data_IF_405022320018
#
_entry.id   IF_405022320018
#
_cell.length_a   1.000
_cell.length_b   1.000
_cell.length_c   1.000
_cell.angle_alpha   90.00
_cell.angle_beta   90.00
_cell.angle_gamma   90.00
#
_symmetry.space_group_name_H-M   'P 1'
#
loop_
_entity.id
_entity.type
_entity.pdbx_description
1 polymer ?
#
# COMPACT_ATOMS: atom_id res chain seq x y z
N UNK A 1 -22.93 -24.73 -4.36
CA UNK A 1 -23.58 -23.48 -4.75
C UNK A 1 -22.31 -22.41 -4.62
N UNK A 2 -21.70 -22.79 -3.26
CA UNK A 2 -20.51 -21.79 -2.69
C UNK A 2 -18.80 -21.62 -3.48
N UNK A 3 -18.74 -23.00 -3.94
CA UNK A 3 -17.87 -23.12 -4.92
C UNK A 3 -18.14 -22.42 -6.46
N UNK A 4 -18.60 -22.33 -6.83
CA UNK A 4 -19.41 -21.72 -8.56
C UNK A 4 -19.03 -20.51 -8.38
N UNK A 5 -19.75 -19.32 -7.22
CA UNK A 5 -19.56 -18.15 -7.50
C UNK A 5 -18.40 -17.43 -6.71
N UNK A 6 -17.14 -18.40 -6.39
CA UNK A 6 -15.74 -17.81 -6.66
C UNK A 6 -14.98 -18.13 -7.81
N UNK A 7 -15.59 -18.92 -8.70
CA UNK A 7 -14.83 -18.74 -9.42
C UNK A 7 -14.15 -17.40 -10.98
N UNK A 8 -15.41 -17.35 -10.85
CA UNK A 8 -15.23 -15.72 -11.99
C UNK A 8 -14.83 -14.34 -10.81
N UNK A 9 -14.58 -14.62 -9.44
CA UNK A 9 -13.77 -13.99 -8.75
C UNK A 9 -11.81 -13.74 -8.85
N UNK A 10 -11.74 -15.21 -8.95
CA UNK A 10 -10.54 -15.80 -9.21
C UNK A 10 -10.05 -15.03 -10.69
N UNK A 11 -10.90 -15.59 -11.12
CA UNK A 11 -10.72 -15.15 -12.51
C UNK A 11 -10.21 -13.68 -12.99
N UNK A 12 -11.04 -12.93 -12.58
CA UNK A 12 -11.01 -11.74 -12.68
C UNK A 12 -9.57 -10.96 -11.64
N UNK A 13 -9.37 -11.24 -10.58
CA UNK A 13 -8.56 -11.50 -10.08
C UNK A 13 -6.99 -11.60 -10.04
N UNK A 14 -7.02 -12.84 -11.15
CA UNK A 14 -5.90 -13.08 -12.02
C UNK A 14 -5.44 -12.12 -12.88
N UNK A 15 -6.46 -12.11 -13.96
CA UNK A 15 -6.56 -10.80 -14.39
C UNK A 15 -6.25 -9.86 -14.37
N UNK A 16 -6.37 -8.87 -12.98
CA UNK A 16 -5.73 -7.77 -12.81
C UNK A 16 -4.53 -8.08 -12.00
N UNK A 17 -4.00 -9.13 -11.81
CA UNK A 17 -2.69 -9.42 -11.37
C UNK A 17 -1.43 -9.36 -12.44
N UNK A 18 -1.80 -10.22 -13.37
CA UNK A 18 -1.30 -10.43 -14.47
C UNK A 18 -1.08 -8.79 -14.84
N UNK A 19 -2.14 -8.11 -15.04
CA UNK A 19 -2.01 -6.54 -16.26
C UNK A 19 -1.21 -5.51 -15.64
N UNK A 20 -1.08 -6.19 -13.67
CA UNK A 20 -0.32 -5.27 -12.95
C UNK A 20 0.71 -5.66 -12.65
N UNK A 21 1.39 -6.77 -13.09
CA UNK A 21 2.64 -7.51 -13.26
C UNK A 21 2.99 -7.15 -15.17
N UNK A 22 2.51 -6.72 -15.71
CA UNK A 22 2.45 -6.11 -17.12
C UNK A 22 3.17 -4.91 -17.21
N UNK A 23 2.45 -4.28 -16.42
CA UNK A 23 2.52 -2.53 -15.77
C UNK A 23 3.69 -2.37 -15.34
N UNK A 24 4.24 -3.19 -14.40
CA UNK A 24 4.96 -3.32 -13.67
C UNK A 24 6.87 -3.40 -14.24
N UNK A 25 6.27 -4.17 -15.86
CA UNK A 25 7.35 -3.85 -16.54
C UNK A 25 8.13 -2.66 -17.05
N UNK A 26 7.27 -1.90 -16.97
CA UNK A 26 7.44 -0.16 -17.43
C UNK A 26 7.71 0.22 -16.42
N UNK A 27 7.05 0.27 -15.64
CA UNK A 27 7.51 0.91 -14.71
C UNK A 27 8.53 1.07 -13.43
N UNK A 28 9.24 -0.66 -13.70
CA UNK A 28 10.20 -0.53 -13.07
C UNK A 28 11.37 0.58 -13.32
N UNK A 29 12.39 0.59 -12.17
CA UNK A 29 13.63 1.81 -12.50
C UNK A 29 14.43 1.65 -13.41
N UNK A 30 14.77 2.52 -14.69
CA UNK A 30 14.39 3.85 -14.71
C UNK A 30 12.98 3.38 -15.42
N UNK A 31 11.93 4.60 -14.49
CA UNK A 31 10.03 4.29 -14.70
C UNK A 31 9.85 4.85 -15.98
N UNK A 32 9.21 4.45 -17.23
CA UNK A 32 9.27 4.89 -18.44
C UNK A 32 7.76 5.53 -18.73
N UNK A 33 6.80 5.33 -17.60
CA UNK A 33 5.45 5.27 -17.60
C UNK A 33 4.96 5.24 -15.83
N UNK A 34 3.93 6.22 -15.34
CA UNK A 34 3.67 6.50 -14.36
C UNK A 34 1.78 5.93 -14.28
N UNK A 35 1.39 5.51 -12.98
CA UNK A 35 0.33 5.12 -13.18
C UNK A 35 -0.67 6.33 -12.96
N UNK A 36 -0.44 7.35 -12.25
CA UNK A 36 -0.94 8.66 -11.94
C UNK A 36 -2.65 8.17 -11.01
N UNK A 37 -3.22 8.81 -10.57
CA UNK A 37 -3.68 8.78 -9.54
C UNK A 37 -5.74 7.87 -10.33
N UNK A 38 -5.78 8.04 -11.17
CA UNK A 38 -6.86 7.48 -12.11
C UNK A 38 -6.55 6.01 -11.50
N UNK A 39 -5.56 5.14 -12.38
CA UNK A 39 -5.27 4.12 -11.94
C UNK A 39 -4.69 3.46 -10.75
N UNK A 40 -4.49 4.65 -8.85
CA UNK A 40 -3.78 4.32 -8.30
C UNK A 40 -5.46 4.24 -7.36
N UNK A 41 -6.34 5.00 -7.52
CA UNK A 41 -7.59 4.75 -7.49
C UNK A 41 -8.13 3.77 -7.69
N UNK A 42 -8.41 3.23 -9.04
CA UNK A 42 -9.15 2.06 -9.57
C UNK A 42 -8.36 0.66 -8.84
N UNK A 43 -6.97 -0.01 -8.66
CA UNK A 43 -6.83 -0.65 -8.43
C UNK A 43 -6.86 -0.46 -6.90
N UNK A 44 -6.93 0.85 -5.87
CA UNK A 44 -7.75 0.62 -4.58
C UNK A 44 -8.94 0.11 -4.53
N UNK A 45 -9.75 0.56 -5.78
CA UNK A 45 -11.39 0.74 -5.38
C UNK A 45 -11.46 -1.40 -5.64
N UNK A 46 -10.88 -1.62 -6.73
CA UNK A 46 -10.67 -3.44 -6.88
C UNK A 46 -10.01 -4.37 -5.88
N UNK A 47 -9.20 -3.99 -5.58
CA UNK A 47 -8.52 -4.66 -4.10
C UNK A 47 -9.84 -4.16 -2.65
N UNK A 48 -10.42 -3.19 -2.80
CA UNK A 48 -11.53 -2.99 -1.81
C UNK A 48 -12.67 -4.07 -1.95
N UNK A 49 -13.39 -4.04 -3.10
CA UNK A 49 -14.28 -5.14 -3.33
C UNK A 49 -13.98 -6.23 -3.63
N UNK A 50 -12.71 -6.53 -3.77
CA UNK A 50 -12.55 -8.26 -3.57
C UNK A 50 -12.27 -8.90 -2.48
N UNK A 51 -11.87 -7.82 -1.34
CA UNK A 51 -11.91 -7.98 0.33
C UNK A 51 -13.38 -8.44 0.80
N UNK A 52 -14.39 -7.47 -0.05
CA UNK A 52 -15.93 -7.63 0.87
C UNK A 52 -16.61 -8.85 -0.02
N UNK A 53 -16.35 -9.36 -1.23
CA UNK A 53 -16.55 -10.46 -1.91
C UNK A 53 -16.23 -11.54 -0.77
N UNK A 54 -15.07 -11.60 -0.81
CA UNK A 54 -14.11 -12.68 0.11
C UNK A 54 -14.59 -12.70 1.45
N UNK A 55 -15.29 -11.62 1.71
CA UNK A 55 -15.47 -11.83 3.39
C UNK A 55 -14.47 -11.75 4.50
N UNK A 56 -12.88 -11.17 3.97
CA UNK A 56 -12.01 -10.91 4.91
C UNK A 56 -11.18 -9.72 4.60
N UNK A 57 -12.49 -8.93 5.11
CA UNK A 57 -11.78 -7.40 5.19
C UNK A 57 -10.84 -7.44 6.33
N UNK A 58 -10.59 -7.93 7.09
CA UNK A 58 -9.58 -7.51 8.34
C UNK A 58 -8.15 -7.80 8.27
N UNK A 59 -8.31 -9.14 7.12
CA UNK A 59 -6.86 -9.49 6.18
C UNK A 59 -6.21 -8.09 5.42
N UNK A 60 -7.42 -6.94 5.14
CA UNK A 60 -6.68 -6.25 3.60
C UNK A 60 -5.76 -5.35 4.64
N UNK A 61 -6.25 -4.29 5.77
CA UNK A 61 -5.00 -3.90 6.30
C UNK A 61 -3.61 -4.63 6.51
N UNK A 62 -3.65 -5.87 6.59
CA UNK A 62 -2.25 -6.59 6.82
C UNK A 62 -1.71 -6.82 5.47
N UNK A 63 -2.19 -7.51 4.88
CA UNK A 63 -1.75 -7.18 3.01
C UNK A 63 -1.51 -5.63 2.69
N UNK A 64 -2.04 -4.66 2.73
CA UNK A 64 -1.72 -3.62 2.50
C UNK A 64 -0.90 -2.49 3.63
N UNK A 65 0.00 -3.18 4.60
CA UNK A 65 0.24 -2.74 5.80
C UNK A 65 0.99 -1.46 5.70
N UNK A 66 2.08 -1.41 4.59
CA UNK A 66 2.82 -0.78 3.82
C UNK A 66 1.85 1.13 3.40
N UNK A 67 0.86 0.69 2.75
CA UNK A 67 0.11 2.19 2.51
C UNK A 67 -0.64 2.58 4.03
N UNK A 68 -1.17 1.75 4.66
CA UNK A 68 -1.28 1.88 5.84
C UNK A 68 -0.48 2.55 6.80
N UNK A 69 0.64 2.06 6.82
CA UNK A 69 1.82 2.68 7.11
C UNK A 69 2.47 4.36 6.93
N UNK A 70 2.00 4.28 5.61
CA UNK A 70 2.27 5.45 4.55
C UNK A 70 1.02 6.37 5.20
N UNK A 71 0.12 6.53 5.02
CA UNK A 71 -1.36 6.99 5.28
C UNK A 71 -0.67 7.37 6.81
N UNK A 72 -1.15 6.21 7.87
CA UNK A 72 -0.82 7.14 9.57
C UNK A 72 0.21 7.59 9.58
N UNK A 73 1.45 8.12 8.74
CA UNK A 73 2.52 8.53 8.71
C UNK A 73 2.35 10.43 8.57
N UNK A 74 1.34 10.41 7.18
CA UNK A 74 1.13 11.56 7.32
C UNK A 74 0.14 11.95 8.28
N UNK A 75 -1.37 11.56 8.17
CA UNK A 75 -2.22 11.51 9.47
C UNK A 75 -1.10 12.14 10.84
N UNK A 76 -0.43 11.52 11.37
CA UNK A 76 0.46 11.60 12.56
C UNK A 76 1.23 12.96 12.54
N UNK A 77 2.16 13.23 11.19
CA UNK A 77 2.24 14.69 11.10
C UNK A 77 1.83 15.68 10.70
N UNK A 78 0.70 15.82 10.34
CA UNK A 78 -0.26 17.00 10.23
C UNK A 78 -1.12 17.12 11.63
N UNK A 79 -1.54 16.16 12.52
CA UNK A 79 -2.13 16.30 13.70
C UNK A 79 -0.80 16.74 14.53
N UNK A 80 0.07 16.39 14.66
CA UNK A 80 0.94 16.85 15.67
C UNK A 80 1.02 17.73 15.19
N UNK A 81 1.98 18.62 13.66
CA UNK A 81 2.17 19.85 13.32
C UNK A 81 1.31 20.64 14.15
N UNK A 82 0.05 20.10 13.36
CA UNK A 82 -1.28 21.71 14.06
C UNK A 82 -1.48 21.51 15.56
N UNK A 83 -1.17 20.19 16.26
CA UNK A 83 -1.23 20.48 17.77
C UNK A 83 -0.10 21.31 18.61
N UNK A 84 1.27 21.34 18.06
CA UNK A 84 2.30 22.23 18.21
C UNK A 84 2.11 23.31 18.35
N UNK A 85 1.83 23.96 16.44
CA UNK A 85 1.61 24.85 16.96
C UNK A 85 0.54 25.63 17.29
N UNK A 86 -0.67 25.17 17.81
CA UNK A 86 -1.39 25.43 18.50
C UNK A 86 -0.75 26.18 19.82
N UNK A 87 -0.07 24.89 20.68
CA UNK A 87 0.13 25.28 21.91
C UNK A 87 1.42 25.73 21.97
N UNK A 88 2.63 25.68 20.71
CA UNK A 88 3.81 26.61 21.38
C UNK A 88 4.56 27.48 20.44
N UNK A 89 3.59 28.04 19.70
CA UNK A 89 3.37 28.95 18.60
C UNK A 89 3.64 28.46 16.85
N UNK A 90 4.93 27.72 17.38
CA UNK A 90 5.57 26.82 16.48
C UNK A 90 5.46 25.36 16.19
N UNK A 91 5.11 24.83 14.64
CA UNK A 91 4.74 23.62 14.38
C UNK A 91 5.85 22.83 13.77
N UNK A 92 6.16 21.92 14.96
CA UNK A 92 7.46 20.97 15.42
C UNK A 92 6.77 19.53 14.48
N UNK A 93 7.73 18.75 13.38
CA UNK A 93 7.31 18.04 12.94
C UNK A 93 7.92 16.65 13.24
N UNK A 94 7.31 15.73 13.19
CA UNK A 94 7.95 14.26 13.53
C UNK A 94 8.92 13.54 12.63
N UNK A 95 8.67 13.72 11.48
CA UNK A 95 9.26 12.88 10.61
C UNK A 95 9.56 14.39 9.67
N UNK A 96 10.97 13.93 9.04
CA UNK A 96 11.64 15.27 8.23
C UNK A 96 10.87 15.53 7.11
N UNK A 97 9.99 14.44 6.70
CA UNK A 97 8.98 14.45 5.43
C UNK A 97 7.77 13.40 5.62
N UNK A 98 7.09 13.69 4.93
CA UNK A 98 5.82 13.14 5.00
C UNK A 98 5.28 13.11 3.58
N UNK A 99 4.73 11.83 2.87
CA UNK A 99 4.89 10.44 3.53
C UNK A 99 6.35 9.43 3.67
N UNK A 100 6.87 8.44 4.66
CA UNK A 100 7.15 8.10 5.48
C UNK A 100 8.44 7.69 3.79
N UNK A 101 8.37 7.55 3.08
CA UNK A 101 9.14 7.27 1.63
C UNK A 101 10.01 8.35 1.86
N UNK A 102 9.63 9.75 1.65
CA UNK A 102 10.18 10.98 1.37
C UNK A 102 10.85 11.14 2.49
N UNK A 103 10.46 10.88 4.28
CA UNK A 103 11.65 10.71 5.09
C UNK A 103 12.70 10.09 4.69
N UNK A 104 12.83 8.73 3.76
CA UNK A 104 13.86 8.12 3.98
C UNK A 104 14.75 8.66 2.28
N UNK A 105 14.11 9.33 1.46
CA UNK A 105 15.23 9.77 0.38
C UNK A 105 15.43 10.85 1.34
N UNK A 106 14.71 12.00 1.92
CA UNK A 106 16.06 13.27 3.04
C UNK A 106 16.95 12.53 3.94
N UNK A 107 16.87 11.37 4.12
CA UNK A 107 18.28 10.49 4.54
C UNK A 107 18.94 9.97 3.11
N UNK A 108 19.17 10.27 2.38
CA UNK A 108 20.13 10.05 0.84
C UNK A 108 20.42 8.79 0.59
N UNK A 109 18.78 7.72 1.25
CA UNK A 109 18.97 6.53 0.81
C UNK A 109 17.88 6.76 -1.07
N UNK A 110 18.70 6.04 -1.53
CA UNK A 110 18.51 5.82 -3.30
C UNK A 110 16.83 5.16 -3.20
N UNK A 111 16.30 5.70 -3.87
CA UNK A 111 14.66 5.45 -4.52
C UNK A 111 14.79 4.13 -4.44
N UNK A 112 15.50 3.30 -5.55
CA UNK A 112 15.52 2.25 -5.72
C UNK A 112 15.31 1.01 -4.26
N UNK A 113 16.59 1.64 -3.77
CA UNK A 113 16.17 0.84 -2.12
C UNK A 113 15.32 1.02 -1.56
N UNK A 114 14.48 2.05 -1.62
CA UNK A 114 13.52 1.97 -0.63
C UNK A 114 12.38 1.22 -0.99
N UNK A 115 12.00 1.14 -2.26
CA UNK A 115 11.41 0.81 -3.22
C UNK A 115 10.92 -1.11 -2.89
N UNK A 116 12.92 -1.67 -3.12
CA UNK A 116 13.04 -2.58 -2.61
C UNK A 116 12.18 -3.00 -1.20
N UNK A 117 13.03 -2.34 -0.07
CA UNK A 117 12.92 -2.38 1.00
C UNK A 117 11.03 -2.79 1.52
N UNK A 118 10.45 -1.74 0.68
CA UNK A 118 8.97 -2.12 0.48
C UNK A 118 8.22 -2.96 0.25
N UNK A 119 8.98 -3.28 -1.17
CA UNK A 119 8.58 -4.53 -1.82
C UNK A 119 8.61 -6.11 -0.74
N UNK A 120 9.94 -6.01 -0.23
CA UNK A 120 10.18 -7.18 0.39
C UNK A 120 9.19 -7.17 1.75
N UNK A 121 9.31 -5.68 2.55
CA UNK A 121 8.06 -6.13 3.79
C UNK A 121 6.78 -6.41 3.29
N UNK A 122 6.25 -6.12 2.23
CA UNK A 122 4.71 -6.32 1.48
C UNK A 122 4.71 -7.89 0.96
N UNK A 123 5.79 -8.37 0.86
CA UNK A 123 5.89 -9.71 0.12
C UNK A 123 5.78 -10.71 1.34
N UNK A 124 6.64 -9.94 2.84
CA UNK A 124 6.47 -11.19 4.26
C UNK A 124 4.99 -10.85 4.77
N UNK A 125 4.69 -9.38 5.01
CA UNK A 125 3.22 -9.25 5.11
C UNK A 125 2.15 -10.09 4.08
N UNK A 126 2.14 -10.29 2.99
CA UNK A 126 1.33 -11.11 2.48
C UNK A 126 1.51 -12.38 2.59
N UNK A 127 2.80 -13.10 2.80
CA UNK A 127 2.71 -14.10 2.86
C UNK A 127 2.32 -14.82 4.86
N UNK A 128 2.26 -14.02 5.61
CA UNK A 128 1.34 -13.83 6.83
C UNK A 128 -0.15 -13.76 6.58
N UNK A 129 -0.43 -12.96 5.87
CA UNK A 129 -1.82 -13.17 5.46
C UNK A 129 -2.12 -14.51 4.96
N UNK A 130 -1.78 -14.99 4.50
CA UNK A 130 -1.70 -16.31 3.51
C UNK A 130 -2.28 -17.83 4.54
N UNK A 131 -0.87 -17.55 5.69
CA UNK A 131 -0.57 -18.51 6.66
C UNK A 131 -1.95 -18.13 7.48
N UNK A 132 -2.26 -16.78 7.98
CA UNK A 132 -3.32 -16.65 9.22
C UNK A 132 -4.40 -17.07 8.18
N UNK A 133 -5.14 -17.51 6.80
CA UNK A 133 -6.00 -17.63 6.17
C UNK A 133 -6.26 -19.60 6.50
N UNK A 134 -4.92 -20.07 6.54
CA UNK A 134 -4.74 -21.70 6.74
C UNK A 134 -5.08 -21.77 7.69
N UNK A 135 -4.33 -20.74 8.83
CA UNK A 135 -4.87 -21.54 9.95
C UNK A 135 -6.61 -21.64 10.48
N UNK A 136 -7.26 -20.97 9.69
CA UNK A 136 -8.77 -21.15 10.24
C UNK A 136 -9.30 -21.88 8.91
#
# INVERSE_FOLDING_TARGET
SYKIGMYPITVVNAICAFALLGFLLFNHHPAKVFMGDTGSLAIGGIIAVFALCIRKELLLPIMCGIFVVEALSVIIQRKYFSYTKKRYGEGRRVFLMSPIHHHFQKKNLHESKITMRFVIISMLLAAISLVTLKIR
#
